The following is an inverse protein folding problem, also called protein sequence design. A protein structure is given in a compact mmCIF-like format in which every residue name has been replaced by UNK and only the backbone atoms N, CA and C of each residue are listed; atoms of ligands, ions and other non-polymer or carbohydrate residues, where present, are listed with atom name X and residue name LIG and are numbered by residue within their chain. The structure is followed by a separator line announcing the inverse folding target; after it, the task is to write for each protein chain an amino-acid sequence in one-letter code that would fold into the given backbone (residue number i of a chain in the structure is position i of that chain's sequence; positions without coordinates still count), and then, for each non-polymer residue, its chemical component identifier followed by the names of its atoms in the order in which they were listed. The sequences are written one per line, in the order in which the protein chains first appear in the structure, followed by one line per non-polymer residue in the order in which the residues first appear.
data_IF_480057525736
#
_entry.id   IF_480057525736
#
_cell.length_a   1.000
_cell.length_b   1.000
_cell.length_c   1.000
_cell.angle_alpha   90.00
_cell.angle_beta   90.00
_cell.angle_gamma   90.00
#
_symmetry.space_group_name_H-M   'P 1'
#
loop_
_entity.id
_entity.type
_entity.pdbx_description
1 polymer ?
#
# COMPACT_ATOMS: atom_id res chain seq x y z
N UNK A 1 -33.12 -25.78 16.01
CA UNK A 1 -33.70 -24.94 14.82
C UNK A 1 -32.19 -23.92 14.29
N UNK A 2 -31.65 -24.44 12.89
CA UNK A 2 -30.28 -23.82 12.63
C UNK A 2 -30.70 -22.29 11.95
N UNK A 3 -30.14 -21.33 12.01
CA UNK A 3 -30.07 -20.20 11.65
C UNK A 3 -29.02 -20.29 10.50
N UNK A 4 -29.39 -20.31 9.22
CA UNK A 4 -28.35 -20.22 8.15
C UNK A 4 -28.42 -18.46 7.99
N UNK A 5 -27.41 -18.02 8.54
CA UNK A 5 -26.89 -17.02 7.85
C UNK A 5 -26.43 -16.49 6.81
N UNK A 6 -27.57 -15.76 5.93
CA UNK A 6 -26.68 -15.68 4.45
C UNK A 6 -25.15 -15.04 4.97
N UNK A 7 -24.07 -15.68 4.06
CA UNK A 7 -22.80 -14.29 3.96
C UNK A 7 -23.67 -13.49 2.68
N UNK A 8 -23.91 -12.27 3.36
CA UNK A 8 -23.69 -11.45 1.95
C UNK A 8 -23.11 -11.22 1.10
N UNK A 9 -23.38 -11.23 0.02
CA UNK A 9 -22.20 -11.25 -0.99
C UNK A 9 -20.98 -10.19 -0.55
N UNK A 10 -19.94 -10.77 -0.38
CA UNK A 10 -18.49 -9.88 0.33
C UNK A 10 -18.39 -9.76 -1.69
N UNK A 11 -18.52 -8.27 -1.32
CA UNK A 11 -18.29 -7.56 -2.56
C UNK A 11 -16.38 -7.88 -2.48
N UNK A 12 -16.12 -8.72 -3.67
CA UNK A 12 -14.65 -8.81 -3.44
C UNK A 12 -13.47 -8.00 -3.63
N UNK A 13 -12.63 -7.93 -2.93
CA UNK A 13 -11.67 -7.44 -2.13
C UNK A 13 -10.89 -6.81 -3.54
N UNK A 14 -10.83 -5.88 -4.07
CA UNK A 14 -9.64 -5.83 -5.11
C UNK A 14 -8.10 -5.01 -4.84
N UNK A 15 -7.28 -6.03 -5.41
CA UNK A 15 -5.72 -6.07 -5.14
C UNK A 15 -5.16 -4.77 -6.50
N UNK A 16 -4.18 -4.13 -6.01
CA UNK A 16 -3.74 -3.07 -6.96
C UNK A 16 -2.02 -3.36 -6.03
N UNK A 17 -1.02 -3.31 -7.08
CA UNK A 17 0.42 -2.98 -6.61
C UNK A 17 0.65 -1.61 -7.57
N UNK A 18 1.08 -0.59 -6.40
CA UNK A 18 1.38 0.50 -6.70
C UNK A 18 3.13 0.70 -7.52
N UNK A 19 3.07 0.88 -8.66
CA UNK A 19 4.52 0.72 -9.84
C UNK A 19 4.46 1.86 -10.36
N UNK A 20 4.40 2.97 -9.78
CA UNK A 20 4.80 4.61 -9.98
C UNK A 20 4.80 5.47 -9.13
N UNK A 21 5.68 6.75 -9.00
CA UNK A 21 5.62 8.18 -7.96
C UNK A 21 4.25 8.49 -8.28
N UNK A 22 3.50 8.88 -9.64
CA UNK A 22 2.23 9.17 -9.79
C UNK A 22 1.69 8.47 -9.26
N UNK A 23 0.93 7.38 -8.89
CA UNK A 23 0.04 6.36 -8.28
C UNK A 23 0.37 6.36 -6.82
N UNK A 24 1.61 6.48 -6.78
CA UNK A 24 1.81 6.62 -5.21
C UNK A 24 1.24 8.02 -4.64
N UNK A 25 1.45 9.27 -5.65
CA UNK A 25 1.08 10.60 -4.81
C UNK A 25 -0.78 10.45 -4.98
N UNK A 26 -1.20 9.71 -5.79
CA UNK A 26 -2.92 9.94 -6.44
C UNK A 26 -3.52 8.80 -5.40
N UNK A 27 -3.08 7.95 -4.43
CA UNK A 27 -4.04 7.49 -3.43
C UNK A 27 -3.68 7.77 -2.05
N UNK A 28 -3.17 9.16 -2.09
CA UNK A 28 -2.50 10.35 -0.96
C UNK A 28 -3.62 10.37 -0.07
N UNK A 29 -4.90 10.44 -0.42
CA UNK A 29 -6.03 10.65 0.07
C UNK A 29 -6.83 9.53 0.79
N UNK A 30 -6.65 8.76 0.02
CA UNK A 30 -7.07 6.83 0.19
C UNK A 30 -6.21 6.22 1.93
N UNK A 31 -4.84 6.63 1.45
CA UNK A 31 -3.82 6.04 2.31
C UNK A 31 -4.54 6.96 4.03
N UNK A 32 -4.57 8.19 3.51
CA UNK A 32 -4.47 8.99 4.63
C UNK A 32 -5.58 9.42 5.65
N UNK A 33 -7.06 9.00 4.98
CA UNK A 33 -8.09 8.33 5.70
C UNK A 33 -7.70 7.03 5.94
N UNK A 34 -7.31 5.84 5.79
CA UNK A 34 -7.18 4.62 6.37
C UNK A 34 -5.98 4.92 7.09
N UNK A 35 -5.01 5.82 7.42
CA UNK A 35 -4.38 5.72 8.29
C UNK A 35 -4.90 6.80 9.49
N UNK A 36 -5.47 7.16 9.68
CA UNK A 36 -6.02 8.27 10.70
C UNK A 36 -7.35 7.45 11.22
N UNK A 37 -8.15 6.37 10.61
CA UNK A 37 -9.17 5.41 11.11
C UNK A 37 -8.45 4.75 11.95
N UNK A 38 -7.01 4.11 11.72
CA UNK A 38 -6.61 2.93 12.35
C UNK A 38 -5.43 3.59 13.72
N UNK A 39 -5.49 4.90 13.06
CA UNK A 39 -4.14 5.57 14.38
C UNK A 39 -2.34 4.84 14.03
N UNK A 40 -2.41 4.97 13.06
CA UNK A 40 -1.49 4.03 12.40
C UNK A 40 -0.03 4.98 12.50
N UNK A 41 1.30 3.86 12.66
CA UNK A 41 2.64 4.65 12.74
C UNK A 41 2.80 5.32 11.76
N UNK A 42 3.56 6.66 12.47
CA UNK A 42 4.28 7.92 11.44
C UNK A 42 5.26 6.69 9.92
N UNK A 43 5.51 5.91 10.37
CA UNK A 43 6.58 5.09 9.24
C UNK A 43 5.69 4.27 8.26
N UNK A 44 4.36 4.11 8.88
CA UNK A 44 2.90 3.79 7.83
C UNK A 44 2.53 4.84 7.04
N UNK A 45 2.71 6.36 7.54
CA UNK A 45 2.02 7.07 6.68
C UNK A 45 2.58 7.52 5.14
N UNK A 46 1.25 8.03 4.39
CA UNK A 46 1.77 8.19 2.70
C UNK A 46 2.93 8.87 3.18
N UNK A 47 2.69 10.36 3.68
CA UNK A 47 3.89 11.35 3.80
C UNK A 47 5.30 10.73 3.96
N UNK A 48 5.36 9.87 5.11
CA UNK A 48 6.45 8.93 5.28
C UNK A 48 7.41 8.28 4.40
N UNK A 49 6.77 7.23 3.33
CA UNK A 49 6.76 6.57 2.42
C UNK A 49 7.17 7.54 1.16
N UNK A 50 6.79 8.26 0.62
CA UNK A 50 6.41 9.59 -0.41
C UNK A 50 8.05 10.60 -0.15
N UNK A 51 7.86 10.83 1.22
CA UNK A 51 9.49 11.57 1.51
C UNK A 51 10.56 10.29 0.84
N UNK A 52 10.18 9.41 1.68
CA UNK A 52 11.50 8.36 1.33
C UNK A 52 11.80 8.08 0.18
N UNK A 53 10.72 7.67 -0.65
CA UNK A 53 10.73 7.60 -2.00
C UNK A 53 11.44 8.66 -2.91
N UNK A 54 11.05 10.02 -2.68
CA UNK A 54 12.09 11.30 -3.08
C UNK A 54 13.56 11.27 -2.79
N UNK A 55 13.74 10.95 -1.94
CA UNK A 55 15.08 10.80 -0.78
C UNK A 55 16.01 9.60 -1.02
N UNK A 56 15.82 8.83 -0.88
CA UNK A 56 16.63 7.68 -1.13
C UNK A 56 17.40 7.31 -1.92
N UNK A 57 18.68 7.18 -1.27
CA UNK A 57 20.05 7.13 -2.03
C UNK A 57 19.69 5.30 -2.94
N UNK A 58 20.55 5.94 -4.27
CA UNK A 58 20.06 4.66 -5.25
C UNK A 58 18.83 4.10 -5.88
N UNK A 59 17.65 5.47 -6.17
CA UNK A 59 16.54 5.24 -6.38
C UNK A 59 16.23 4.37 -7.36
N UNK A 60 17.26 4.71 -8.81
CA UNK A 60 17.43 4.09 -9.87
C UNK A 60 17.79 2.74 -10.15
N UNK A 61 18.12 2.00 -8.87
CA UNK A 61 18.55 0.54 -8.18
C UNK A 61 17.18 -0.02 -7.42
N UNK A 62 15.87 1.21 -7.25
CA UNK A 62 14.63 0.53 -6.58
C UNK A 62 13.72 0.59 -7.58
N UNK A 63 12.51 -0.15 -6.69
CA UNK A 63 11.08 0.05 -7.83
C UNK A 63 10.21 -0.16 -6.83
N UNK A 64 9.40 0.69 -7.05
CA UNK A 64 7.85 0.78 -5.69
C UNK A 64 6.77 -0.37 -6.05
N UNK A 65 6.91 -1.28 -5.16
CA UNK A 65 5.55 -2.54 -5.19
C UNK A 65 5.20 -2.57 -3.46
N UNK A 66 4.32 -1.42 -3.75
CA UNK A 66 3.33 -0.94 -2.84
C UNK A 66 1.75 -1.63 -2.94
N UNK A 67 1.69 -2.85 -2.25
CA UNK A 67 0.51 -3.28 -2.51
C UNK A 67 -0.86 -2.26 -1.74
N UNK A 68 -2.19 -2.18 -2.16
CA UNK A 68 -3.39 -1.82 -1.82
C UNK A 68 -4.07 -2.93 -1.95
N UNK A 69 -5.28 -2.74 -0.71
CA UNK A 69 -6.83 -4.01 -0.47
C UNK A 69 -7.71 -2.58 -0.54
N UNK A 70 -8.84 -3.14 -1.23
CA UNK A 70 -10.19 -1.94 -1.68
C UNK A 70 -11.26 -2.84 -1.33
N UNK A 71 -12.13 -2.87 -0.69
CA UNK A 71 -13.33 -2.70 -0.51
C UNK A 71 -14.29 -1.73 -1.07
N UNK A 72 -14.60 -1.93 -2.55
CA UNK A 72 -15.15 -0.90 -3.37
C UNK A 72 -14.34 0.39 -3.97
N UNK A 73 -14.87 1.44 -3.58
CA UNK A 73 -13.82 2.42 -3.24
C UNK A 73 -13.00 3.41 -2.58
N UNK A 74 -12.93 2.27 -1.08
CA UNK A 74 -12.77 2.21 0.31
C UNK A 74 -11.20 1.38 0.38
N UNK A 75 -10.25 2.22 0.46
CA UNK A 75 -8.70 1.74 0.98
C UNK A 75 -8.92 0.99 2.26
N UNK A 76 -8.89 -0.62 2.69
CA UNK A 76 -8.19 -1.31 3.95
C UNK A 76 -7.35 -1.76 4.31
N UNK A 77 -6.50 -1.93 3.22
CA UNK A 77 -5.26 -1.94 4.11
C UNK A 77 -4.07 -1.46 2.60
N UNK A 78 -2.83 -1.64 3.27
CA UNK A 78 -1.49 -1.44 2.55
C UNK A 78 -0.24 -1.49 2.77
N UNK A 79 0.53 -1.79 1.94
CA UNK A 79 1.82 -3.13 1.83
C UNK A 79 2.69 -1.82 1.45
N UNK A 80 3.37 -0.89 2.63
CA UNK A 80 4.21 -0.16 1.82
C UNK A 80 5.77 -0.76 1.38
N UNK A 81 6.09 -1.57 0.30
CA UNK A 81 7.28 -2.06 -0.24
C UNK A 81 7.74 -1.79 -1.24
N UNK A 82 9.28 -1.98 -1.50
CA UNK A 82 9.87 -1.68 -2.91
C UNK A 82 10.88 -2.75 -2.47
N UNK A 83 11.14 -3.02 -4.28
CA UNK A 83 12.37 -3.75 -4.68
C UNK A 83 13.58 -3.61 -4.73
N UNK A 84 14.60 -3.15 -4.05
CA UNK A 84 15.98 -3.00 -4.04
C UNK A 84 16.90 -4.16 -5.04
N UNK A 85 17.96 -3.31 -5.77
CA UNK A 85 19.03 -4.48 -6.21
C UNK A 85 19.86 -4.51 -5.62
N UNK A 86 20.84 -5.71 -5.27
CA UNK A 86 22.34 -5.05 -4.25
C UNK A 86 22.91 -6.36 -4.90
N UNK A 87 24.12 -6.72 -5.13
CA UNK A 87 25.43 -7.32 -5.64
C UNK A 87 24.65 -8.45 -6.07
N UNK A 88 23.39 -7.84 -7.73
CA UNK A 88 23.13 -8.76 -8.05
C UNK A 88 21.93 -9.46 -7.57
N UNK A 89 20.98 -9.24 -6.56
CA UNK A 89 19.98 -10.12 -6.11
C UNK A 89 19.53 -8.53 -6.35
N UNK A 90 17.81 -9.33 -6.24
CA UNK A 90 16.62 -8.60 -5.82
C UNK A 90 16.13 -9.05 -4.30
N UNK A 91 15.72 -7.40 -3.34
CA UNK A 91 15.54 -8.05 -2.25
C UNK A 91 14.09 -7.24 -2.36
N UNK A 92 13.21 -7.50 -1.55
CA UNK A 92 11.75 -7.11 -0.96
C UNK A 92 12.53 -6.16 -0.20
N UNK A 93 11.43 -5.10 0.07
CA UNK A 93 12.00 -4.36 1.06
C UNK A 93 11.08 -3.86 1.98
N UNK A 94 10.99 -3.15 3.21
CA UNK A 94 9.86 -1.87 3.45
C UNK A 94 10.62 -0.70 3.96
#
# INVERSE_FOLDING_TARGET
MNTIVSIGASSAERLEVVRSADRLAAIEADWMQLWHRTDGLVFQSHAWISAWWNTVADRDHRALRIGLVWNGDRLVAVFPMAIGKRKGLRFLEW
#
